data_IF_166730740296
#
_entry.id   IF_166730740296
#
_cell.length_a   1.000
_cell.length_b   1.000
_cell.length_c   1.000
_cell.angle_alpha   90.00
_cell.angle_beta   90.00
_cell.angle_gamma   90.00
#
_symmetry.space_group_name_H-M   'P 1'
#
loop_
_entity.id
_entity.type
_entity.pdbx_description
1 polymer ?
#
# COMPACT_ATOMS: atom_id res chain seq x y z
N UNK A 1 -2.80 10.15 0.43
CA UNK A 1 -2.44 9.28 0.09
C UNK A 1 -0.66 9.84 -0.27
N UNK A 2 0.18 8.34 -0.03
CA UNK A 2 1.66 8.72 -0.14
C UNK A 2 2.04 7.74 -1.37
N UNK A 3 3.29 7.95 -2.38
CA UNK A 3 3.24 7.86 -3.74
C UNK A 3 5.14 7.80 -3.05
N UNK A 4 5.50 6.23 -3.82
CA UNK A 4 6.83 6.12 -3.94
C UNK A 4 7.19 5.53 -5.10
N UNK A 5 8.75 6.26 -5.77
CA UNK A 5 8.84 5.81 -7.11
C UNK A 5 9.99 5.26 -7.11
N UNK A 6 10.42 4.24 -7.42
CA UNK A 6 11.76 3.51 -7.51
C UNK A 6 11.64 2.92 -8.47
N UNK A 7 11.83 1.59 -8.58
CA UNK A 7 11.87 1.02 -10.02
C UNK A 7 10.80 0.98 -10.10
N UNK A 8 9.74 0.57 -9.35
CA UNK A 8 8.15 0.18 -8.96
C UNK A 8 7.32 1.62 -8.39
N UNK A 9 6.37 1.22 -8.79
CA UNK A 9 5.57 2.88 -8.35
C UNK A 9 4.40 2.00 -7.21
N UNK A 10 4.29 2.68 -6.44
CA UNK A 10 4.14 2.20 -4.45
C UNK A 10 3.16 3.49 -4.41
N UNK A 11 1.61 3.25 -4.72
CA UNK A 11 0.35 4.31 -4.18
C UNK A 11 -0.30 3.60 -3.45
N UNK A 12 -0.13 4.80 -1.98
CA UNK A 12 -1.30 3.85 -0.53
C UNK A 12 -2.09 5.36 -0.87
N UNK A 13 -3.26 4.42 -0.70
CA UNK A 13 -4.27 4.78 -1.01
C UNK A 13 -5.28 4.95 0.43
N UNK A 14 -5.45 5.72 1.81
CA UNK A 14 -5.99 5.32 2.56
C UNK A 14 -7.49 4.96 2.37
N UNK A 15 -8.59 4.52 3.84
CA UNK A 15 -9.69 4.10 3.00
C UNK A 15 -10.60 5.11 2.75
N UNK A 16 -10.25 6.25 2.57
CA UNK A 16 -11.00 7.27 2.29
C UNK A 16 -11.76 7.37 0.79
N UNK A 17 -10.88 6.89 0.13
CA UNK A 17 -10.55 6.45 -1.21
C UNK A 17 -11.02 5.26 -1.66
N UNK A 18 -11.35 4.38 -0.41
CA UNK A 18 -12.30 2.74 -0.52
C UNK A 18 -13.60 2.88 -0.47
N UNK A 19 -14.13 4.51 -0.43
CA UNK A 19 -15.51 4.12 -0.33
C UNK A 19 -16.47 4.38 -1.26
N UNK A 20 -15.42 4.83 -2.45
CA UNK A 20 -16.15 4.69 -3.87
C UNK A 20 -15.93 3.67 -4.82
N UNK A 21 -15.19 3.20 -4.50
CA UNK A 21 -14.53 1.70 -5.01
C UNK A 21 -15.16 0.75 -4.91
N UNK A 22 -15.70 0.03 -6.10
CA UNK A 22 -16.14 -1.27 -6.21
C UNK A 22 -15.16 -1.92 -6.90
N UNK A 23 -14.50 -2.93 -6.03
CA UNK A 23 -13.60 -3.58 -6.37
C UNK A 23 -13.71 -5.01 -6.95
N UNK A 24 -15.46 -5.45 -7.36
CA UNK A 24 -15.81 -5.97 -8.07
C UNK A 24 -15.55 -6.02 -9.27
N UNK A 25 -15.52 -4.97 -9.96
CA UNK A 25 -15.56 -4.58 -11.16
C UNK A 25 -14.67 -4.09 -11.82
N UNK A 26 -14.00 -5.33 -12.28
CA UNK A 26 -13.07 -4.89 -12.89
C UNK A 26 -12.47 -3.57 -13.96
N UNK A 27 -13.51 -3.65 -15.01
CA UNK A 27 -14.12 -2.81 -15.49
C UNK A 27 -13.66 -1.09 -15.11
N UNK A 28 -14.49 -1.06 -14.11
CA UNK A 28 -14.06 0.18 -12.80
C UNK A 28 -13.04 0.15 -12.36
N UNK A 29 -12.35 -0.59 -12.48
CA UNK A 29 -11.03 -0.40 -11.57
C UNK A 29 -10.04 -0.25 -12.45
N UNK A 30 -9.96 -0.13 -13.78
CA UNK A 30 -9.12 -0.32 -14.54
C UNK A 30 -9.33 1.73 -15.09
N UNK A 31 -10.36 1.78 -15.06
CA UNK A 31 -11.00 3.09 -16.27
C UNK A 31 -10.12 4.19 -14.68
N UNK A 32 -10.58 3.80 -13.39
CA UNK A 32 -10.13 4.88 -12.13
C UNK A 32 -8.56 4.71 -12.02
N UNK A 33 -7.74 3.56 -12.34
CA UNK A 33 -6.06 3.42 -12.29
C UNK A 33 -6.01 4.61 -13.28
N UNK A 34 -6.13 4.25 -14.83
CA UNK A 34 -6.01 5.01 -15.57
C UNK A 34 -5.99 6.55 -15.42
N UNK A 35 -7.13 6.49 -14.66
CA UNK A 35 -7.18 7.68 -13.98
C UNK A 35 -6.40 8.27 -13.25
N UNK A 36 -6.37 7.72 -12.14
CA UNK A 36 -5.00 7.77 -11.06
C UNK A 36 -3.27 8.00 -12.33
N UNK A 37 -3.12 7.07 -12.71
CA UNK A 37 -1.74 7.05 -13.62
C UNK A 37 -1.75 8.86 -14.28
N UNK A 38 -2.56 8.55 -14.98
CA UNK A 38 -2.48 10.14 -15.59
C UNK A 38 -2.65 11.71 -14.78
N UNK A 39 -2.73 11.31 -13.83
CA UNK A 39 -3.11 12.29 -12.55
C UNK A 39 -1.43 12.01 -11.87
N UNK A 40 -0.79 11.27 -11.88
CA UNK A 40 0.94 11.27 -11.04
C UNK A 40 1.53 11.66 -12.68
N UNK A 41 1.38 11.00 -13.27
CA UNK A 41 2.08 11.58 -15.03
C UNK A 41 2.17 13.03 -15.14
N UNK A 42 0.82 13.59 -15.23
CA UNK A 42 0.97 15.16 -14.99
C UNK A 42 1.41 15.68 -13.60
N UNK A 43 1.55 15.37 -12.45
CA UNK A 43 1.68 15.75 -11.53
C UNK A 43 3.14 15.72 -11.30
N UNK A 44 4.12 14.47 -11.73
CA UNK A 44 5.11 14.18 -11.63
C UNK A 44 6.04 14.33 -12.21
N UNK A 45 5.49 14.94 -13.59
CA UNK A 45 6.63 14.67 -14.91
C UNK A 45 6.79 13.87 -14.91
N UNK A 46 6.57 12.44 -15.28
CA UNK A 46 6.86 10.98 -15.24
C UNK A 46 5.90 10.60 -16.40
N UNK A 47 6.59 9.60 -17.78
CA UNK A 47 5.86 9.19 -18.13
C UNK A 47 5.93 7.53 -18.14
N UNK A 48 4.28 6.60 -18.39
CA UNK A 48 3.77 5.69 -17.59
C UNK A 48 3.06 4.77 -19.02
N UNK A 49 4.37 4.81 -19.96
CA UNK A 49 3.73 3.74 -20.87
C UNK A 49 4.41 2.56 -21.18
N UNK A 50 4.07 1.17 -21.59
CA UNK A 50 4.43 -0.16 -21.46
C UNK A 50 3.04 -1.23 -20.81
N UNK A 51 3.64 -1.92 -21.14
CA UNK A 51 2.70 -2.92 -20.16
C UNK A 51 3.33 -3.09 -18.35
N UNK A 52 2.19 -3.28 -17.86
CA UNK A 52 2.35 -3.10 -16.24
C UNK A 52 1.66 -4.47 -15.65
N UNK A 53 2.24 -5.12 -14.53
CA UNK A 53 1.57 -5.47 -13.95
C UNK A 53 0.81 -4.96 -12.54
N UNK A 54 0.00 -4.67 -12.13
CA UNK A 54 -0.77 -4.07 -11.17
C UNK A 54 -0.98 -5.00 -9.96
N UNK A 55 -0.99 -4.91 -8.76
CA UNK A 55 -1.06 -5.67 -7.92
C UNK A 55 -1.92 -4.65 -6.45
N UNK A 56 -3.01 -4.51 -6.30
CA UNK A 56 -4.19 -4.11 -5.54
C UNK A 56 -4.09 -4.70 -4.31
N UNK A 57 -3.48 -4.19 -3.60
CA UNK A 57 -3.10 -4.79 -1.94
C UNK A 57 -4.33 -4.20 -1.22
N UNK A 58 -5.56 -5.19 -0.51
CA UNK A 58 -6.65 -4.42 0.09
C UNK A 58 -6.83 -4.70 1.76
N UNK A 59 -6.36 -3.73 2.14
CA UNK A 59 -7.23 -4.17 3.76
C UNK A 59 -8.04 -3.02 4.09
N UNK A 60 -9.20 -4.22 3.80
CA UNK A 60 -10.82 -3.42 3.95
C UNK A 60 -11.00 -2.65 5.11
N UNK A 61 -9.50 -2.33 6.06
CA UNK A 61 -10.08 -1.31 7.43
C UNK A 61 -9.67 -0.07 7.15
N UNK A 62 -8.34 -0.36 6.07
CA UNK A 62 -6.97 0.72 5.89
C UNK A 62 -7.00 1.52 4.92
N UNK A 63 -7.05 0.95 3.80
CA UNK A 63 -6.87 1.40 2.50
C UNK A 63 -5.94 0.14 1.47
N UNK A 64 -5.56 0.69 0.56
CA UNK A 64 -5.15 0.16 -0.93
C UNK A 64 -3.56 0.44 -0.94
N UNK A 65 -3.01 -0.50 -1.49
CA UNK A 65 -1.55 0.00 -2.35
C UNK A 65 -2.06 -0.80 -3.51
N UNK A 66 -1.48 -0.06 -4.20
CA UNK A 66 -1.53 0.11 -5.73
C UNK A 66 0.32 -0.65 -6.05
N UNK A 67 0.92 -1.31 -6.08
CA UNK A 67 2.32 -2.08 -6.63
C UNK A 67 1.87 -1.88 -8.21
N UNK A 68 2.49 -0.92 -8.85
CA UNK A 68 3.11 -1.46 -10.33
C UNK A 68 4.23 -1.61 -10.67
N UNK A 69 4.34 -2.32 -10.67
CA UNK A 69 5.82 -3.23 -11.68
C UNK A 69 5.66 -3.49 -13.47
N UNK A 70 7.09 -2.32 -14.10
CA UNK A 70 7.42 -2.15 -15.39
C UNK A 70 7.46 -3.89 -15.94
N UNK A 71 6.74 -4.35 -16.85
CA UNK A 71 7.71 -5.48 -17.53
C UNK A 71 8.19 -5.09 -18.47
N UNK A 72 9.60 -5.97 -18.22
CA UNK A 72 10.46 -5.33 -19.54
C UNK A 72 10.35 -6.57 -20.32
N UNK A 73 9.71 -6.16 -21.40
CA UNK A 73 9.14 -6.84 -22.32
C UNK A 73 10.63 -6.60 -23.70
N UNK A 74 11.06 -7.53 -24.10
CA UNK A 74 12.42 -7.59 -25.05
C UNK A 74 11.77 -7.01 -26.46
N UNK A 75 10.54 -6.88 -26.79
CA UNK A 75 10.19 -6.51 -27.83
C UNK A 75 9.38 -4.66 -27.80
N UNK A 76 9.98 -3.70 -27.23
CA UNK A 76 10.03 -2.56 -26.81
C UNK A 76 9.36 -1.55 -27.63
N UNK A 77 9.10 -1.92 -28.76
CA UNK A 77 8.94 -0.71 -30.28
C UNK A 77 7.64 -0.61 -30.36
N UNK A 78 6.85 -1.59 -30.22
CA UNK A 78 5.64 -1.49 -30.65
C UNK A 78 4.47 -0.42 -29.92
N UNK A 79 4.87 -0.13 -28.29
CA UNK A 79 4.36 -0.07 -27.39
C UNK A 79 4.73 1.37 -26.96
N UNK A 80 5.23 2.23 -27.52
CA UNK A 80 6.10 3.40 -26.56
C UNK A 80 5.30 4.69 -26.44
N UNK A 81 3.63 4.82 -26.72
CA UNK A 81 2.71 5.75 -26.48
C UNK A 81 1.33 4.84 -25.91
N UNK A 82 1.55 3.73 -25.68
CA UNK A 82 0.40 2.51 -24.83
C UNK A 82 0.58 1.92 -23.58
N UNK A 83 -1.02 2.04 -22.55
CA UNK A 83 -0.64 1.72 -21.02
C UNK A 83 -1.49 0.37 -20.86
N UNK A 84 -0.73 -0.17 -20.92
CA UNK A 84 -1.50 -1.92 -20.74
C UNK A 84 -1.25 -2.23 -19.30
N UNK A 85 -2.16 -2.72 -18.21
CA UNK A 85 -2.51 -3.04 -17.31
C UNK A 85 -2.99 -4.57 -16.73
N UNK A 86 -2.07 -5.43 -16.39
CA UNK A 86 -2.36 -6.92 -15.90
C UNK A 86 -2.96 -6.26 -14.35
N UNK A 87 -4.31 -6.33 -13.59
CA UNK A 87 -4.32 -6.17 -12.44
C UNK A 87 -4.87 -7.98 -11.71
N UNK A 88 -4.09 -7.35 -10.58
CA UNK A 88 -4.34 -8.67 -9.85
C UNK A 88 -4.86 -7.38 -8.11
N UNK A 89 -5.87 -8.22 -7.71
CA UNK A 89 -6.28 -7.45 -6.16
C UNK A 89 -5.84 -8.33 -5.26
N UNK A 90 -5.60 -8.60 -4.60
CA UNK A 90 -4.68 -9.12 -3.17
C UNK A 90 -5.14 -8.95 -1.93
N UNK A 91 -6.47 -10.16 -1.08
CA UNK A 91 -6.46 -8.97 -0.21
C UNK A 91 -5.63 -9.66 0.65
N UNK A 92 -5.45 -8.59 2.16
CA UNK A 92 -4.32 -8.23 2.72
C UNK A 92 -4.32 -8.33 3.95
N UNK A 93 -3.41 -7.94 5.04
CA UNK A 93 -3.36 -7.22 6.22
C UNK A 93 -1.67 -6.39 6.25
N UNK A 94 -2.01 -4.72 6.25
CA UNK A 94 -0.82 -4.04 6.49
C UNK A 94 -0.30 -4.30 7.94
N UNK A 95 1.07 -3.95 7.83
CA UNK A 95 1.86 -3.66 9.20
C UNK A 95 2.75 -2.32 9.03
N UNK A 96 2.31 -1.46 10.49
CA UNK A 96 2.94 -0.43 10.00
C UNK A 96 4.19 -0.58 10.71
N UNK A 97 5.09 -0.38 10.17
CA UNK A 97 6.65 -0.80 10.96
C UNK A 97 7.26 0.60 11.45
N UNK A 98 7.91 0.52 12.84
CA UNK A 98 7.84 1.68 13.68
C UNK A 98 9.29 1.73 14.57
N UNK A 99 10.05 2.71 14.17
CA UNK A 99 11.51 2.73 15.18
C UNK A 99 11.43 2.53 16.70
N UNK A 100 10.79 3.66 16.85
CA UNK A 100 10.34 3.56 18.37
C UNK A 100 9.05 3.77 18.32
N UNK A 101 8.81 2.77 19.74
CA UNK A 101 7.30 2.51 20.05
C UNK A 101 6.99 3.58 21.14
N UNK A 102 7.90 4.12 21.77
CA UNK A 102 7.07 5.43 22.53
C UNK A 102 7.01 7.27 22.00
N UNK A 103 6.85 6.87 20.39
CA UNK A 103 6.50 8.02 19.89
C UNK A 103 4.89 7.84 19.68
N UNK A 104 4.81 6.93 19.45
CA UNK A 104 2.89 6.72 20.14
C UNK A 104 2.46 6.77 20.98
N UNK A 105 1.38 7.46 21.62
CA UNK A 105 0.57 7.40 22.77
C UNK A 105 0.01 6.07 23.45
N UNK A 106 0.01 5.63 24.25
CA UNK A 106 -0.32 4.58 24.75
C UNK A 106 -1.79 4.12 24.32
N UNK A 107 -3.05 4.61 24.77
CA UNK A 107 -4.44 4.86 24.02
C UNK A 107 -4.46 4.19 22.92
N UNK A 108 -3.20 4.57 21.63
CA UNK A 108 -3.54 4.31 20.56
C UNK A 108 -2.30 3.12 20.29
N UNK A 109 -1.51 2.73 21.20
CA UNK A 109 -0.96 1.61 20.81
C UNK A 109 -1.83 0.32 21.49
N UNK A 110 -2.96 0.72 22.35
CA UNK A 110 -3.56 -0.29 22.53
C UNK A 110 -4.46 -0.94 21.69
N UNK A 111 -4.67 -0.83 20.64
CA UNK A 111 -5.23 -0.76 19.30
C UNK A 111 -4.66 -1.73 18.39
N UNK A 112 -3.54 -1.78 18.58
CA UNK A 112 -2.69 -3.03 18.04
C UNK A 112 -2.56 -4.23 18.83
N UNK A 113 -1.98 -5.44 18.04
CA UNK A 113 -1.07 -5.91 18.11
C UNK A 113 0.09 -6.10 18.02
N UNK A 114 1.40 -5.94 18.67
CA UNK A 114 2.73 -5.55 18.60
C UNK A 114 3.31 -6.76 18.46
N UNK A 115 4.12 -6.92 17.28
CA UNK A 115 4.88 -7.40 16.89
C UNK A 115 6.49 -6.87 16.91
N UNK A 116 7.58 -7.84 17.73
CA UNK A 116 9.14 -7.29 17.80
C UNK A 116 9.70 -8.31 17.01
N UNK A 117 11.12 -7.64 16.14
CA UNK A 117 11.97 -8.31 15.59
C UNK A 117 13.42 -7.28 15.93
N UNK A 118 14.13 -7.83 16.99
CA UNK A 118 15.26 -7.00 17.23
C UNK A 118 14.85 -5.83 18.04
N UNK A 119 15.32 -4.68 17.65
CA UNK A 119 14.86 -3.36 17.51
C UNK A 119 13.71 -2.86 17.18
N UNK A 120 12.85 -3.81 15.89
CA UNK A 120 12.33 -3.01 15.40
C UNK A 120 11.15 -3.43 15.60
N UNK A 121 10.04 -2.76 16.01
CA UNK A 121 8.30 -2.72 16.51
C UNK A 121 7.31 -2.75 15.01
N UNK A 122 6.16 -3.84 15.13
CA UNK A 122 5.25 -3.46 13.61
C UNK A 122 4.32 -3.79 14.37
N UNK A 123 3.36 -2.84 13.97
CA UNK A 123 1.68 -2.72 14.78
C UNK A 123 0.65 -3.74 13.43
N UNK A 124 0.41 -3.99 13.83
CA UNK A 124 -0.93 -4.72 13.18
C UNK A 124 -2.06 -4.24 13.84
N UNK A 125 -3.22 -3.69 13.11
CA UNK A 125 -4.41 -2.98 13.99
C UNK A 125 -5.07 -4.12 14.23
N UNK A 126 -5.73 -3.68 15.90
CA UNK A 126 -6.67 -5.46 15.84
C UNK A 126 -8.17 -4.56 16.42
N UNK A 127 -8.23 -3.36 15.93
CA UNK A 127 -9.53 -2.62 16.38
C UNK A 127 -9.18 -1.22 15.18
N UNK A 128 -10.25 -0.51 14.90
CA UNK A 128 -10.76 0.12 14.23
C UNK A 128 -9.94 1.56 14.25
N UNK A 129 -9.25 2.34 12.99
CA UNK A 129 -8.68 4.12 13.59
C UNK A 129 -9.43 4.40 12.85
N UNK A 130 -9.17 5.73 13.52
CA UNK A 130 -10.07 6.87 12.65
C UNK A 130 -9.00 7.27 11.84
N UNK A 131 -9.02 8.31 10.90
CA UNK A 131 -8.68 9.00 10.06
C UNK A 131 -7.28 9.79 11.11
N UNK A 132 -7.83 10.17 11.73
CA UNK A 132 -6.24 11.14 12.41
C UNK A 132 -5.57 9.97 13.19
N UNK A 133 -6.06 8.93 13.68
CA UNK A 133 -5.23 8.06 14.27
C UNK A 133 -4.28 6.95 13.39
N UNK A 134 -4.95 7.08 12.17
CA UNK A 134 -4.40 6.40 11.38
C UNK A 134 -3.07 7.87 10.83
N UNK A 135 -3.18 8.52 10.03
CA UNK A 135 -2.67 9.98 10.12
C UNK A 135 -1.30 9.80 10.86
N UNK A 136 -1.41 9.86 12.00
CA UNK A 136 -0.43 10.00 13.38
C UNK A 136 0.51 8.71 13.10
N UNK A 137 0.02 7.23 12.93
CA UNK A 137 0.76 6.08 12.59
C UNK A 137 1.50 6.34 11.34
N UNK A 138 0.84 6.77 10.25
CA UNK A 138 1.77 7.13 8.98
C UNK A 138 2.80 8.25 8.93
N UNK A 139 2.51 9.36 9.68
CA UNK A 139 3.75 9.97 10.27
C UNK A 139 5.47 9.14 10.71
N UNK A 140 5.12 8.08 11.54
CA UNK A 140 6.06 7.76 12.08
C UNK A 140 6.43 6.19 11.37
N UNK A 141 5.78 5.82 10.36
CA UNK A 141 5.48 4.03 10.29
C UNK A 141 5.57 4.16 8.50
N UNK A 142 6.83 2.90 8.24
CA UNK A 142 6.73 2.35 6.86
C UNK A 142 5.97 1.46 6.86
N UNK A 143 4.84 1.75 5.48
CA UNK A 143 3.85 0.22 5.69
C UNK A 143 4.35 -0.69 4.85
N UNK A 144 4.07 -2.21 5.33
CA UNK A 144 4.84 -3.22 5.17
C UNK A 144 3.19 -3.92 4.95
N UNK A 145 3.53 -4.68 3.79
CA UNK A 145 2.12 -5.94 3.00
C UNK A 145 2.69 -7.09 2.37
N UNK A 146 1.66 -7.70 1.83
CA UNK A 146 2.16 -9.03 0.64
C UNK A 146 3.04 -9.86 1.52
N UNK A 147 3.85 -10.54 0.75
CA UNK A 147 4.82 -11.70 1.55
C UNK A 147 5.82 -11.40 2.93
N UNK A 148 6.06 -10.01 2.56
CA UNK A 148 7.04 -9.36 3.50
C UNK A 148 6.47 -8.84 5.37
N UNK A 149 5.05 -8.58 5.24
CA UNK A 149 4.13 -8.71 6.41
C UNK A 149 3.93 -10.19 6.54
N UNK A 150 3.19 -10.80 6.28
CA UNK A 150 3.30 -12.20 5.99
C UNK A 150 4.16 -12.64 6.91
N UNK A 151 5.23 -12.88 6.67
CA UNK A 151 6.95 -13.13 7.32
C UNK A 151 7.16 -12.41 8.43
N UNK A 152 6.65 -11.20 8.52
CA UNK A 152 7.02 -10.41 10.09
C UNK A 152 5.97 -11.04 11.15
N UNK A 153 5.24 -11.20 10.73
CA UNK A 153 3.63 -11.49 11.55
C UNK A 153 3.73 -13.46 11.91
N UNK A 154 5.10 -14.30 11.06
CA UNK A 154 5.11 -15.65 11.46
C UNK A 154 6.43 -15.68 12.64
N UNK A 155 7.28 -14.73 12.33
CA UNK A 155 8.34 -14.99 12.67
C UNK A 155 8.61 -14.20 13.55
N UNK A 156 7.86 -13.08 14.24
CA UNK A 156 8.15 -12.22 15.24
C UNK A 156 7.74 -12.61 16.01
N UNK A 157 7.91 -11.77 17.84
CA UNK A 157 7.61 -12.18 19.22
C UNK A 157 6.36 -11.43 19.30
N UNK A 158 5.54 -11.38 19.64
CA UNK A 158 3.99 -10.61 20.21
C UNK A 158 4.62 -9.87 21.63
N UNK A 159 4.29 -8.81 21.67
CA UNK A 159 4.91 -8.17 22.91
C UNK A 159 3.47 -7.61 23.48
N UNK A 160 3.40 -6.82 24.92
CA UNK A 160 2.62 -5.90 25.49
C UNK A 160 3.01 -4.88 26.14
N UNK A 161 2.76 -3.16 25.78
CA UNK A 161 2.98 -2.55 26.17
C UNK A 161 2.07 -1.47 26.83
#
# INVERSE_FOLDING_TARGET
MKLIIDDNIVVFLDKVYLQNLDLTNQNLIEKKLVKLINKLQNKYTIDLNGYYNVYIHKDINYGLIIDMQKEELEYIDYFNNQLELNIEIIEDSFLYKIEDIFTINKNLLNKFIIYKNGYTFYLKPKANLSSIELGMILENAEILYGKEAKKIEQKSQIIKV
#
